data_IF_466594237853
#
_entry.id   IF_466594237853
#
_cell.length_a   1.000
_cell.length_b   1.000
_cell.length_c   1.000
_cell.angle_alpha   90.00
_cell.angle_beta   90.00
_cell.angle_gamma   90.00
#
_symmetry.space_group_name_H-M   'P 1'
#
loop_
_entity.id
_entity.type
_entity.pdbx_description
1 polymer ?
#
# COMPACT_ATOMS: atom_id res chain seq x y z
N UNK A 1 -18.69 -4.93 -1.70
CA UNK A 1 -18.72 -6.18 -1.92
C UNK A 1 -17.33 -7.38 -1.16
N UNK A 2 -16.21 -6.62 -1.44
CA UNK A 2 -15.09 -7.07 0.04
C UNK A 2 -14.80 -6.09 1.31
N UNK A 3 -14.02 -6.33 2.04
CA UNK A 3 -13.79 -5.68 3.20
C UNK A 3 -12.89 -6.47 3.82
N UNK A 4 -11.91 -5.36 5.04
CA UNK A 4 -10.87 -5.77 5.49
C UNK A 4 -11.32 -6.92 6.74
N UNK A 5 -12.68 -6.85 7.28
CA UNK A 5 -13.00 -7.51 8.42
C UNK A 5 -12.78 -8.99 8.08
N UNK A 6 -11.91 -9.36 8.66
CA UNK A 6 -11.81 -10.95 8.32
C UNK A 6 -10.86 -11.05 7.23
N UNK A 7 -10.07 -10.86 6.31
CA UNK A 7 -9.65 -10.67 5.16
C UNK A 7 -8.46 -10.90 6.14
N UNK A 8 -7.20 -11.82 5.38
CA UNK A 8 -5.71 -12.10 5.10
C UNK A 8 -5.02 -11.45 4.57
N UNK A 9 -4.04 -10.30 5.24
CA UNK A 9 -3.51 -9.45 5.16
C UNK A 9 -2.03 -9.41 4.99
N UNK A 10 -1.18 -9.12 3.63
CA UNK A 10 0.48 -9.44 3.90
C UNK A 10 0.89 -8.42 3.47
N UNK A 11 1.38 -8.08 4.19
CA UNK A 11 2.45 -6.46 3.47
C UNK A 11 4.14 -6.78 3.79
N UNK A 12 5.05 -6.48 3.09
CA UNK A 12 5.97 -6.38 3.32
C UNK A 12 6.50 -5.38 3.62
N UNK A 13 7.65 -5.57 4.19
CA UNK A 13 8.97 -4.61 5.16
C UNK A 13 8.23 -4.13 6.67
N UNK A 14 9.02 -3.55 7.08
CA UNK A 14 8.96 -3.51 8.63
C UNK A 14 9.10 -1.77 8.88
N UNK A 15 9.19 -0.91 8.08
CA UNK A 15 9.11 0.75 8.49
C UNK A 15 8.12 1.40 8.40
N UNK A 16 8.30 2.64 8.17
CA UNK A 16 6.77 3.58 8.70
C UNK A 16 6.17 3.07 8.29
N UNK A 17 6.08 3.13 6.74
CA UNK A 17 4.51 2.47 5.76
C UNK A 17 3.94 1.36 5.77
N UNK A 18 4.75 0.27 6.52
CA UNK A 18 4.65 -1.47 6.78
C UNK A 18 3.86 -0.92 8.12
N UNK A 19 4.31 -0.84 9.26
CA UNK A 19 3.91 -0.76 10.81
C UNK A 19 2.61 0.16 10.56
N UNK A 20 2.45 1.27 9.93
CA UNK A 20 1.22 2.04 9.91
C UNK A 20 -0.04 1.28 9.21
N UNK A 21 0.72 0.82 8.12
CA UNK A 21 -0.27 0.14 7.09
C UNK A 21 -0.66 -1.27 8.26
N UNK A 22 -0.36 -1.91 9.01
CA UNK A 22 -0.24 -2.64 9.75
C UNK A 22 -1.84 -2.73 11.12
N UNK A 23 -1.05 -1.29 11.07
CA UNK A 23 -2.20 -0.76 12.52
C UNK A 23 -3.41 -0.31 11.99
N UNK A 24 -3.30 0.66 10.72
CA UNK A 24 -4.94 0.74 10.00
C UNK A 24 -5.59 -0.69 9.53
N UNK A 25 -4.88 -1.60 9.13
CA UNK A 25 -5.32 -3.23 8.22
C UNK A 25 -5.91 -3.61 9.85
N UNK A 26 -5.95 -3.73 10.90
CA UNK A 26 -6.00 -4.14 12.20
C UNK A 26 -7.12 -2.97 12.83
N UNK A 27 -6.95 -2.19 12.45
CA UNK A 27 -8.17 -1.26 13.17
C UNK A 27 -9.52 -1.44 12.22
N UNK A 28 -9.15 -1.60 11.09
CA UNK A 28 -10.65 -1.88 10.15
C UNK A 28 -10.83 -3.13 10.30
N UNK A 29 -10.21 -4.66 11.12
CA UNK A 29 -10.44 -5.82 11.55
C UNK A 29 -10.17 -6.42 10.62
N UNK A 30 -9.44 -6.40 9.69
CA UNK A 30 -8.18 -7.36 8.82
C UNK A 30 -7.20 -7.76 9.84
N UNK A 31 -6.87 -9.21 9.12
CA UNK A 31 -5.87 -10.33 10.15
C UNK A 31 -4.46 -10.11 8.91
N UNK A 32 -3.56 -9.13 10.05
CA UNK A 32 -2.28 -9.10 9.06
C UNK A 32 -1.39 -9.99 9.65
N UNK A 33 -1.31 -11.21 8.88
CA UNK A 33 -0.39 -12.25 8.68
C UNK A 33 1.06 -12.44 8.67
N UNK A 34 1.91 -11.43 7.94
CA UNK A 34 2.55 -11.71 7.32
C UNK A 34 3.22 -10.38 7.32
N UNK A 35 4.45 -10.06 8.04
CA UNK A 35 5.50 -8.73 7.44
C UNK A 35 6.65 -9.19 7.31
N UNK A 36 7.71 -8.31 6.73
CA UNK A 36 9.25 -8.81 6.44
C UNK A 36 10.51 -7.36 6.76
N UNK A 37 11.24 -8.15 6.73
CA UNK A 37 12.54 -6.82 6.55
C UNK A 37 13.71 -7.45 5.31
N UNK A 38 15.13 -6.65 5.35
CA UNK A 38 15.80 -7.34 4.52
C UNK A 38 16.09 -8.70 4.41
N UNK A 39 16.00 -9.18 5.87
CA UNK A 39 16.54 -10.81 6.04
C UNK A 39 15.69 -11.46 5.92
N UNK A 40 14.51 -11.23 5.95
CA UNK A 40 13.49 -12.37 6.26
C UNK A 40 12.26 -11.80 6.95
N UNK A 41 10.95 -13.01 6.56
CA UNK A 41 9.70 -12.38 7.22
C UNK A 41 9.39 -12.85 8.15
N UNK A 42 8.08 -12.85 9.16
CA UNK A 42 7.72 -13.53 9.74
C UNK A 42 6.33 -14.07 9.40
N UNK A 43 5.42 -14.97 9.98
CA UNK A 43 4.27 -15.60 9.53
C UNK A 43 3.48 -15.48 10.72
N UNK A 44 2.50 -15.01 11.19
CA UNK A 44 1.84 -14.94 12.65
C UNK A 44 0.30 -15.40 12.17
N UNK A 45 -0.21 -16.33 12.00
CA UNK A 45 -1.41 -16.91 11.82
C UNK A 45 -2.48 -16.73 12.68
N UNK A 46 -2.21 -16.17 14.00
CA UNK A 46 -2.78 -15.27 14.86
C UNK A 46 -3.20 -14.00 14.94
N UNK A 47 -2.28 -13.19 13.82
CA UNK A 47 -2.57 -11.83 13.55
C UNK A 47 -1.03 -11.77 13.95
N UNK A 48 -0.64 -10.11 13.25
CA UNK A 48 1.01 -9.62 13.75
C UNK A 48 0.32 -8.59 14.51
N UNK A 49 1.42 -8.45 15.51
CA UNK A 49 0.85 -7.11 16.64
C UNK A 49 1.58 -5.72 16.20
N UNK A 50 0.74 -4.65 16.19
CA UNK A 50 1.65 -3.73 15.24
C UNK A 50 2.05 -3.12 16.28
N UNK A 51 1.62 -2.93 17.66
CA UNK A 51 2.43 -2.45 19.16
C UNK A 51 3.93 -3.27 19.54
N UNK A 52 3.72 -4.49 19.26
CA UNK A 52 5.06 -5.04 18.86
C UNK A 52 6.31 -4.61 17.75
N UNK A 53 5.74 -4.45 16.75
CA UNK A 53 6.04 -4.37 15.40
C UNK A 53 7.02 -2.67 16.10
N UNK A 54 6.15 -2.07 16.67
CA UNK A 54 6.83 -0.43 16.84
C UNK A 54 7.71 -0.66 17.55
N UNK A 55 7.71 -1.41 18.91
CA UNK A 55 8.70 -1.32 19.93
C UNK A 55 9.90 -1.91 19.15
N UNK A 56 9.82 -3.22 18.23
CA UNK A 56 10.77 -3.39 17.73
C UNK A 56 11.52 -2.59 17.28
N UNK A 57 11.05 -2.05 15.84
CA UNK A 57 11.58 -1.23 14.84
C UNK A 57 11.77 0.36 15.48
N UNK A 58 11.10 0.91 15.84
CA UNK A 58 11.10 2.27 16.51
C UNK A 58 11.99 2.36 18.05
N UNK A 59 11.82 1.76 18.58
CA UNK A 59 12.54 1.60 20.65
C UNK A 59 13.77 0.73 20.08
N UNK A 60 13.54 -0.61 20.01
CA UNK A 60 14.54 -1.37 19.72
C UNK A 60 15.84 -0.87 18.56
N UNK A 61 15.50 -0.83 17.48
CA UNK A 61 15.82 -0.85 16.48
C UNK A 61 16.88 -2.41 15.10
N UNK A 62 15.62 -3.33 16.01
CA UNK A 62 15.80 -4.87 15.86
C UNK A 62 15.64 -5.26 14.72
N UNK A 63 16.32 -6.45 14.08
CA UNK A 63 15.37 -7.45 12.96
C UNK A 63 14.08 -7.75 13.34
N UNK A 64 13.43 -8.28 12.41
CA UNK A 64 12.10 -8.39 12.54
C UNK A 64 11.82 -10.23 12.81
N UNK A 65 13.02 -10.84 12.67
CA UNK A 65 13.10 -11.98 13.85
C UNK A 65 12.99 -12.02 15.26
N UNK A 66 13.15 -10.69 15.96
CA UNK A 66 12.91 -10.59 17.14
C UNK A 66 11.41 -10.48 17.48
N UNK A 67 10.80 -10.59 16.72
CA UNK A 67 9.21 -10.88 17.03
C UNK A 67 8.78 -12.17 17.72
N UNK A 68 9.53 -13.57 17.05
CA UNK A 68 9.50 -14.83 17.49
C UNK A 68 9.47 -14.94 19.42
N UNK A 69 10.29 -13.61 19.51
CA UNK A 69 10.21 -14.10 21.16
C UNK A 69 9.46 -12.99 21.98
N UNK A 70 8.23 -12.36 21.49
CA UNK A 70 7.04 -11.92 22.08
C UNK A 70 6.43 -13.02 21.20
N UNK A 71 5.57 -13.54 20.29
CA UNK A 71 5.14 -14.37 20.27
C UNK A 71 5.50 -15.70 19.68
N UNK A 72 5.21 -16.58 20.38
CA UNK A 72 6.21 -18.16 20.58
C UNK A 72 5.55 -18.68 19.01
N UNK A 73 4.24 -18.81 18.98
CA UNK A 73 3.17 -19.20 17.49
C UNK A 73 3.81 -18.76 16.40
N UNK A 74 4.83 -17.29 16.36
CA UNK A 74 5.09 -16.76 15.18
C UNK A 74 6.05 -17.70 14.72
N UNK A 75 6.12 -17.70 13.34
CA UNK A 75 7.60 -18.22 12.56
C UNK A 75 8.32 -17.23 11.42
N UNK A 76 9.68 -17.45 11.88
CA UNK A 76 10.45 -16.58 11.40
C UNK A 76 10.86 -17.73 9.71
N UNK A 77 10.90 -16.74 8.71
CA UNK A 77 11.35 -17.53 7.23
C UNK A 77 13.10 -16.30 7.14
N UNK A 78 14.15 -17.37 6.82
CA UNK A 78 14.86 -16.63 6.70
C UNK A 78 15.36 -16.66 5.38
N UNK A 79 15.66 -15.08 4.58
CA UNK A 79 15.66 -15.20 3.18
C UNK A 79 17.11 -13.63 2.81
N UNK A 80 17.88 -14.02 2.65
CA UNK A 80 18.97 -13.43 2.70
C UNK A 80 19.05 -12.50 1.30
N UNK A 81 18.04 -13.26 0.22
CA UNK A 81 17.45 -12.13 -1.04
C UNK A 81 16.62 -11.09 -0.93
N UNK A 82 15.82 -10.57 0.09
CA UNK A 82 15.07 -9.81 0.31
C UNK A 82 13.78 -10.09 0.26
N UNK A 83 13.47 -11.31 1.07
CA UNK A 83 12.15 -11.48 1.50
C UNK A 83 11.22 -12.00 0.47
N UNK A 84 11.30 -11.86 -0.61
CA UNK A 84 10.46 -12.23 -1.89
C UNK A 84 9.76 -13.74 -1.19
N UNK A 85 9.95 -14.34 -0.73
CA UNK A 85 9.32 -15.56 -0.03
C UNK A 85 7.96 -15.00 0.44
N UNK A 86 7.94 -13.66 0.88
CA UNK A 86 6.30 -13.63 1.63
C UNK A 86 5.22 -13.50 0.68
N UNK A 87 5.52 -13.17 -0.56
CA UNK A 87 4.23 -13.62 -1.41
C UNK A 87 3.56 -14.89 -2.26
N UNK A 88 4.77 -15.51 -0.92
CA UNK A 88 4.03 -17.10 -1.12
C UNK A 88 2.99 -17.34 -0.21
N UNK A 89 3.08 -16.72 1.03
CA UNK A 89 2.20 -17.03 1.71
C UNK A 89 0.48 -16.19 1.41
N UNK A 90 -0.40 -17.16 1.68
CA UNK A 90 -1.60 -16.83 1.35
C UNK A 90 -2.36 -15.76 1.69
N UNK A 91 -2.93 -15.24 1.26
CA UNK A 91 -3.79 -14.20 1.42
C UNK A 91 -4.98 -13.18 0.44
N UNK A 92 -5.81 -12.39 1.18
CA UNK A 92 -6.69 -11.58 0.58
C UNK A 92 -6.50 -10.80 0.21
N UNK A 93 -5.44 -9.61 0.53
CA UNK A 93 -4.92 -8.54 0.55
C UNK A 93 -3.65 -8.32 0.71
N UNK A 94 -2.66 -7.75 -0.24
CA UNK A 94 -1.29 -7.85 -0.30
C UNK A 94 -1.13 -6.12 -0.35
N UNK A 95 0.15 -5.90 0.54
CA UNK A 95 0.25 -4.58 0.49
C UNK A 95 1.81 -4.68 0.46
N UNK A 96 2.51 -4.33 -0.64
CA UNK A 96 4.14 -4.01 -0.88
C UNK A 96 4.18 -2.52 -0.14
N UNK A 97 4.83 -2.36 0.86
CA UNK A 97 5.53 -1.43 1.58
C UNK A 97 7.05 -1.27 1.52
N UNK A 98 7.85 -2.51 1.14
CA UNK A 98 8.96 -2.46 1.56
C UNK A 98 10.27 -1.38 0.25
N UNK A 99 10.30 -1.61 -0.74
CA UNK A 99 11.20 -1.46 -1.90
C UNK A 99 10.63 -1.84 -3.41
N UNK A 100 11.45 -0.65 -4.40
CA UNK A 100 10.69 -0.99 -5.77
C UNK A 100 11.18 -2.68 -6.18
N UNK A 101 10.77 -2.71 -7.18
CA UNK A 101 10.24 -3.96 -7.78
C UNK A 101 10.24 -5.53 -6.79
N UNK A 102 9.92 -5.13 -5.58
CA UNK A 102 10.19 -6.18 -4.89
C UNK A 102 9.12 -7.67 -5.15
N UNK A 103 7.91 -7.31 -6.00
CA UNK A 103 6.69 -8.49 -6.64
C UNK A 103 7.24 -8.63 -8.06
N UNK A 104 7.56 -9.74 -8.63
CA UNK A 104 7.88 -10.26 -9.54
C UNK A 104 6.94 -10.91 -10.30
N UNK A 105 6.56 -10.86 -11.85
CA UNK A 105 5.54 -11.94 -12.43
C UNK A 105 5.23 -13.24 -12.18
N UNK A 106 6.11 -13.57 -11.37
CA UNK A 106 6.04 -15.37 -10.71
C UNK A 106 5.46 -15.01 -9.61
N UNK A 107 5.89 -13.70 -8.17
CA UNK A 107 4.87 -13.84 -7.39
C UNK A 107 3.66 -13.59 -7.31
N UNK A 108 3.22 -12.71 -8.33
CA UNK A 108 1.84 -12.19 -8.83
C UNK A 108 0.66 -13.29 -9.41
N UNK A 109 1.67 -13.76 -9.65
CA UNK A 109 1.02 -15.58 -9.85
C UNK A 109 0.50 -16.17 -9.26
N UNK A 110 1.66 -16.23 -8.28
CA UNK A 110 1.51 -16.94 -6.76
C UNK A 110 0.11 -16.34 -5.94
N UNK A 111 0.81 -15.44 -6.10
CA UNK A 111 -0.60 -14.47 -5.27
C UNK A 111 -2.22 -14.21 -5.86
N UNK A 112 -1.87 -14.36 -7.11
CA UNK A 112 -3.49 -14.71 -7.95
C UNK A 112 -3.78 -16.21 -7.60
N UNK A 113 -3.59 -17.08 -7.50
CA UNK A 113 -3.25 -18.41 -7.38
C UNK A 113 -3.99 -18.80 -6.38
N UNK A 114 -3.21 -18.06 -4.91
CA UNK A 114 -3.82 -18.19 -3.71
C UNK A 114 -4.88 -17.99 -3.27
N UNK A 115 -5.37 -16.78 -4.68
CA UNK A 115 -6.97 -15.91 -4.07
C UNK A 115 -6.97 -14.41 -3.56
N UNK A 116 -5.69 -13.93 -3.84
CA UNK A 116 -5.24 -12.59 -3.49
C UNK A 116 -6.18 -12.02 -4.44
N UNK A 117 -7.23 -10.89 -4.02
CA UNK A 117 -8.15 -10.01 -4.66
C UNK A 117 -8.13 -8.67 -4.81
N UNK A 118 -6.83 -8.36 -3.65
CA UNK A 118 -6.43 -6.75 -3.73
C UNK A 118 -5.05 -6.53 -3.55
N UNK A 119 -4.17 -5.94 -4.28
CA UNK A 119 -3.13 -5.19 -4.19
C UNK A 119 -3.29 -3.61 -4.33
N UNK A 120 -2.68 -3.21 -3.24
CA UNK A 120 -2.35 -1.27 -2.95
C UNK A 120 -0.93 -1.05 -2.37
N UNK A 121 -0.08 -0.73 -3.46
CA UNK A 121 1.34 -0.31 -3.37
C UNK A 121 1.43 0.73 -2.42
N UNK A 122 2.19 0.43 -1.18
CA UNK A 122 2.59 1.17 -0.18
C UNK A 122 4.03 2.08 -0.56
N UNK A 123 5.07 1.29 -1.11
CA UNK A 123 6.32 1.61 -1.48
C UNK A 123 6.03 2.40 -3.26
N UNK A 124 7.46 3.07 -3.67
CA UNK A 124 7.14 3.29 -4.57
C UNK A 124 7.65 2.76 -6.23
N UNK A 125 6.85 1.94 -6.75
CA UNK A 125 6.55 1.18 -7.50
C UNK A 125 7.56 -0.65 -7.19
N UNK A 126 6.62 -1.05 -6.26
CA UNK A 126 6.65 -1.92 -6.10
C UNK A 126 6.70 -3.56 -6.99
N UNK A 127 5.72 -3.09 -7.85
CA UNK A 127 5.02 -4.46 -9.07
C UNK A 127 6.10 -4.25 -9.79
N UNK A 128 6.54 -4.81 -10.46
CA UNK A 128 7.26 -5.12 -11.89
C UNK A 128 6.12 -4.88 -12.73
N UNK A 129 6.47 -4.27 -14.48
CA UNK A 129 5.27 -4.53 -15.20
C UNK A 129 4.37 -5.73 -15.67
N UNK A 130 5.63 -7.01 -15.37
CA UNK A 130 4.22 -8.34 -15.31
C UNK A 130 3.76 -8.98 -14.59
N UNK A 131 4.17 -7.83 -13.16
CA UNK A 131 3.19 -8.28 -11.77
C UNK A 131 1.85 -7.78 -12.00
N UNK A 132 2.15 -6.62 -12.55
CA UNK A 132 0.95 -5.53 -12.83
C UNK A 132 -0.06 -5.92 -14.19
N UNK A 133 0.63 -6.42 -15.14
CA UNK A 133 -0.24 -7.26 -16.27
C UNK A 133 -1.27 -8.69 -15.31
N UNK A 134 -0.37 -9.05 -14.93
CA UNK A 134 -1.20 -10.64 -14.20
C UNK A 134 -1.96 -9.97 -13.42
N UNK A 135 -2.22 -9.07 -12.20
CA UNK A 135 -2.91 -8.32 -11.58
C UNK A 135 -4.23 -8.09 -12.73
N UNK A 136 -3.93 -7.31 -13.80
CA UNK A 136 -4.97 -6.54 -14.10
C UNK A 136 -5.68 -7.74 -15.52
N UNK A 137 -4.84 -8.80 -15.93
CA UNK A 137 -5.69 -10.13 -16.10
C UNK A 137 -6.07 -10.91 -15.74
N UNK A 138 -6.24 -11.08 -14.70
CA UNK A 138 -7.15 -11.97 -13.17
C UNK A 138 -7.90 -11.51 -12.83
N UNK A 139 -8.19 -9.80 -12.61
CA UNK A 139 -9.22 -8.82 -12.64
C UNK A 139 -8.93 -8.61 -10.88
N UNK A 140 -7.98 -8.57 -10.51
CA UNK A 140 -7.33 -8.00 -8.80
C UNK A 140 -7.24 -6.82 -8.82
N UNK A 141 -7.83 -5.89 -8.02
CA UNK A 141 -7.94 -4.74 -7.58
C UNK A 141 -6.70 -4.28 -7.01
N UNK A 142 -6.24 -3.40 -8.36
CA UNK A 142 -4.81 -2.98 -8.40
C UNK A 142 -4.71 -1.50 -7.69
N UNK A 143 -4.08 -1.08 -6.69
CA UNK A 143 -3.93 0.49 -6.47
C UNK A 143 -2.34 1.13 -6.16
N UNK A 144 -2.58 1.59 -7.19
CA UNK A 144 -1.08 2.24 -7.79
C UNK A 144 -0.22 3.18 -7.01
N UNK A 145 0.63 2.76 -6.61
CA UNK A 145 2.11 3.66 -5.80
C UNK A 145 1.45 4.80 -5.54
N UNK A 146 1.47 5.73 -6.54
CA UNK A 146 1.22 7.26 -7.09
C UNK A 146 -0.42 7.91 -6.66
N UNK A 147 -0.80 7.15 -6.19
CA UNK A 147 -2.25 7.34 -5.14
C UNK A 147 -2.48 6.42 -4.46
N UNK A 148 -2.01 5.05 -3.81
CA UNK A 148 -2.14 4.47 -3.02
C UNK A 148 -1.55 4.71 -1.53
N UNK A 149 -0.33 5.34 -1.82
CA UNK A 149 0.99 5.46 -0.90
C UNK A 149 0.52 7.74 -0.92
N UNK A 150 0.12 7.85 -1.61
CA UNK A 150 -0.08 9.73 -1.47
C UNK A 150 -0.59 10.58 -0.49
N UNK A 151 -0.98 9.81 0.61
CA UNK A 151 -1.33 9.83 1.77
C UNK A 151 -0.18 10.81 2.61
N UNK A 152 0.96 10.24 2.41
CA UNK A 152 2.47 10.77 3.30
C UNK A 152 2.72 12.21 2.42
N UNK A 153 2.70 12.39 1.08
CA UNK A 153 2.83 13.94 0.73
C UNK A 153 1.30 14.98 0.91
N UNK A 154 0.16 14.17 0.94
CA UNK A 154 -1.17 14.88 1.59
C UNK A 154 -0.79 15.73 2.87
N UNK A 155 -0.69 14.03 3.79
CA UNK A 155 -0.56 14.81 5.20
C UNK A 155 1.09 16.15 5.38
N UNK A 156 2.02 15.98 4.19
CA UNK A 156 2.86 17.25 4.31
C UNK A 156 2.56 17.99 3.82
N UNK A 157 1.16 18.33 3.21
CA UNK A 157 0.47 19.71 2.66
C UNK A 157 -0.52 19.89 3.89
N UNK A 158 -1.01 19.40 4.59
CA UNK A 158 -1.43 19.44 5.44
C UNK A 158 -1.03 20.05 6.88
N UNK A 159 0.29 19.69 7.26
CA UNK A 159 1.44 20.17 7.72
C UNK A 159 1.93 22.25 7.24
N UNK A 160 2.07 22.10 6.34
CA UNK A 160 2.09 23.40 5.57
C UNK A 160 1.35 24.33 5.45
N UNK A 161 0.07 23.78 5.53
CA UNK A 161 -1.21 24.84 5.57
C UNK A 161 -1.12 24.74 7.32
N UNK A 162 -1.11 23.82 8.11
CA UNK A 162 -0.81 24.51 9.44
C UNK A 162 -0.20 25.39 10.08
N UNK A 163 1.41 25.07 9.41
CA UNK A 163 1.98 26.19 9.24
C UNK A 163 1.63 27.56 9.24
N UNK A 164 1.22 27.78 8.45
CA UNK A 164 0.99 29.09 7.53
C UNK A 164 -0.03 29.90 8.34
N UNK A 165 -1.09 28.66 8.76
CA UNK A 165 -2.44 29.40 9.45
C UNK A 165 -2.02 29.50 11.24
N UNK A 166 -0.57 28.96 11.48
CA UNK A 166 -0.46 28.81 12.93
C UNK A 166 -1.20 28.28 13.68
N UNK A 167 -1.71 26.91 13.61
CA UNK A 167 -2.60 26.41 14.05
C UNK A 167 -2.71 24.74 14.24
N UNK A 168 -2.20 24.47 15.29
CA UNK A 168 -2.24 23.00 14.79
C UNK A 168 -3.54 22.18 15.54
N UNK A 169 -3.90 21.38 14.14
CA UNK A 169 -5.51 20.77 14.02
C UNK A 169 -5.03 19.20 15.35
N UNK A 170 -6.41 19.02 15.86
CA UNK A 170 -6.35 17.34 16.12
C UNK A 170 -5.71 16.74 15.62
N UNK A 171 -5.74 15.14 15.99
CA UNK A 171 -5.40 13.84 14.96
C UNK A 171 -6.58 13.66 14.54
N UNK A 172 -7.45 13.80 14.81
CA UNK A 172 -9.13 13.36 14.57
C UNK A 172 -9.65 14.21 13.20
N UNK A 173 -8.94 15.42 13.55
CA UNK A 173 -9.09 16.15 12.42
C UNK A 173 -8.02 16.04 11.07
N UNK A 174 -6.75 15.82 11.00
CA UNK A 174 -6.05 15.61 10.71
C UNK A 174 -5.89 14.14 9.86
N UNK A 175 -6.80 13.15 10.67
CA UNK A 175 -7.07 11.81 10.17
C UNK A 175 -8.26 11.76 9.01
N UNK A 176 -9.06 12.76 9.68
CA UNK A 176 -10.41 13.19 9.06
C UNK A 176 -10.07 13.56 7.22
N UNK A 177 -9.41 14.69 7.45
CA UNK A 177 -8.74 15.25 5.66
C UNK A 177 -8.09 14.28 5.19
N UNK A 178 -7.20 13.38 5.82
CA UNK A 178 -6.30 12.56 5.36
C UNK A 178 -7.06 12.09 4.42
N UNK A 179 -8.02 11.25 5.12
CA UNK A 179 -9.40 10.14 4.71
C UNK A 179 -10.24 11.09 3.52
N UNK A 180 -10.27 11.82 3.64
CA UNK A 180 -11.39 12.68 2.68
C UNK A 180 -9.92 12.91 1.24
N UNK A 181 -9.04 13.45 1.72
CA UNK A 181 -8.18 13.46 0.64
C UNK A 181 -8.18 12.25 -0.30
N UNK A 182 -7.56 10.58 0.62
CA UNK A 182 -7.65 10.00 -0.44
C UNK A 182 -8.67 9.15 -0.99
N UNK A 183 -9.79 9.34 -0.55
CA UNK A 183 -11.54 9.27 -1.16
C UNK A 183 -11.36 10.12 -2.28
N UNK A 184 -10.88 10.99 -2.73
CA UNK A 184 -10.80 12.11 -3.41
C UNK A 184 -10.29 11.69 -4.66
N UNK A 185 -8.54 11.35 -4.27
CA UNK A 185 -7.79 10.40 -5.20
C UNK A 185 -8.72 9.18 -5.44
N UNK A 186 -8.97 8.72 -5.26
CA UNK A 186 -9.26 7.21 -5.49
C UNK A 186 -10.88 7.25 -6.75
N UNK A 187 -11.63 8.59 -6.30
CA UNK A 187 -12.89 9.55 -7.03
C UNK A 187 -12.20 9.63 -8.42
N UNK A 188 -11.43 10.78 -8.51
CA UNK A 188 -10.40 11.63 -9.56
C UNK A 188 -10.02 10.40 -10.68
N UNK A 189 -9.38 9.04 -9.95
CA UNK A 189 -8.69 8.59 -10.54
C UNK A 189 -10.03 7.48 -11.62
N UNK A 190 -10.75 7.12 -10.44
CA UNK A 190 -12.33 6.27 -11.04
C UNK A 190 -12.74 7.35 -12.33
N UNK A 191 -13.03 8.38 -12.12
CA UNK A 191 -13.71 9.31 -13.31
C UNK A 191 -12.96 9.45 -14.01
N UNK A 192 -11.76 9.94 -14.47
CA UNK A 192 -10.34 10.15 -15.42
C UNK A 192 -10.78 8.66 -16.38
N UNK A 193 -10.57 7.67 -15.40
CA UNK A 193 -10.41 6.25 -16.05
C UNK A 193 -11.84 5.97 -17.11
N UNK A 194 -13.13 6.18 -16.20
CA UNK A 194 -14.46 6.21 -17.14
C UNK A 194 -14.60 7.25 -18.02
N UNK A 195 -13.91 8.81 -18.15
CA UNK A 195 -14.17 9.45 -18.77
C UNK A 195 -13.06 8.39 -20.41
N UNK A 196 -11.95 8.40 -19.91
CA UNK A 196 -11.53 7.64 -21.26
C UNK A 196 -11.87 6.62 -21.72
N UNK A 197 -12.87 5.65 -21.18
CA UNK A 197 -12.89 4.53 -21.69
C UNK A 197 -11.89 3.29 -21.03
N UNK A 198 -10.90 3.74 -20.30
CA UNK A 198 -9.78 2.87 -19.34
C UNK A 198 -10.43 1.61 -18.89
N UNK A 199 -10.13 0.35 -19.20
CA UNK A 199 -10.35 -0.75 -18.63
C UNK A 199 -9.62 -1.89 -18.69
N UNK A 200 -9.53 -2.51 -17.42
CA UNK A 200 -8.05 -3.72 -17.45
C UNK A 200 -8.95 -4.86 -18.53
N UNK A 201 -7.93 -5.93 -19.17
CA UNK A 201 -7.81 -7.13 -19.56
C UNK A 201 -9.69 -7.62 -18.77
N UNK A 202 -9.44 -7.42 -17.84
CA UNK A 202 -10.48 -8.12 -16.90
C UNK A 202 -11.61 -7.28 -17.25
N UNK A 203 -12.17 -6.73 -17.60
CA UNK A 203 -13.03 -5.10 -17.81
C UNK A 203 -13.65 -4.59 -16.13
N UNK A 204 -12.45 -4.36 -16.11
CA UNK A 204 -12.71 -3.67 -14.77
C UNK A 204 -11.83 -2.29 -14.92
N UNK A 205 -12.18 -1.16 -14.17
CA UNK A 205 -11.70 -0.08 -14.02
C UNK A 205 -10.27 -0.03 -14.21
N UNK A 206 -9.27 0.99 -15.04
CA UNK A 206 -8.12 0.68 -14.71
C UNK A 206 -7.74 1.79 -13.76
N UNK A 207 -7.65 1.76 -12.62
CA UNK A 207 -6.89 2.82 -11.52
C UNK A 207 -5.48 3.54 -12.05
N UNK A 208 -4.88 2.82 -12.50
CA UNK A 208 -3.21 2.55 -13.07
C UNK A 208 -3.55 3.98 -14.48
N UNK A 209 -3.99 3.51 -15.38
CA UNK A 209 -4.31 5.00 -16.57
C UNK A 209 -5.42 5.62 -15.77
N UNK A 210 -6.46 5.61 -14.70
CA UNK A 210 -7.03 6.99 -14.21
C UNK A 210 -6.41 7.65 -13.20
N UNK A 211 -5.29 7.12 -12.44
CA UNK A 211 -4.81 7.97 -11.64
C UNK A 211 -3.62 8.89 -12.66
N UNK A 212 -3.01 8.29 -13.61
CA UNK A 212 -2.10 8.85 -14.49
C UNK A 212 -2.85 10.39 -14.71
N UNK A 213 -3.71 9.63 -15.64
CA UNK A 213 -4.45 10.40 -16.47
C UNK A 213 -5.34 11.89 -15.86
N UNK A 214 -5.52 12.02 -14.66
CA UNK A 214 -6.04 12.35 -14.08
C UNK A 214 -4.83 13.46 -13.32
N UNK A 215 -3.99 12.75 -12.68
CA UNK A 215 -2.31 13.58 -12.28
C UNK A 215 -2.11 14.58 -13.34
N UNK A 216 -1.73 14.17 -14.60
CA UNK A 216 -1.32 14.56 -16.13
C UNK A 216 -2.36 15.63 -16.33
N UNK A 217 -3.80 15.84 -16.04
CA UNK A 217 -4.63 16.54 -17.01
C UNK A 217 -4.18 17.99 -16.08
N UNK A 218 -4.45 17.25 -14.44
CA UNK A 218 -4.32 18.91 -13.71
C UNK A 218 -3.09 19.64 -14.18
N UNK A 219 -2.09 19.02 -14.13
CA UNK A 219 -0.52 20.06 -14.03
C UNK A 219 -0.51 20.45 -16.11
N UNK A 220 -1.05 19.43 -16.76
CA UNK A 220 -0.92 20.13 -18.37
C UNK A 220 -2.14 21.38 -18.34
N UNK A 221 -3.37 21.14 -17.70
CA UNK A 221 -4.19 22.53 -17.60
C UNK A 221 -3.39 23.99 -16.93
N UNK A 222 -2.21 23.53 -15.86
CA UNK A 222 -2.00 24.50 -15.17
C UNK A 222 -0.99 24.99 -15.74
N UNK A 223 0.14 24.14 -16.56
CA UNK A 223 0.95 24.80 -17.34
C UNK A 223 0.24 25.38 -18.48
N UNK A 224 -0.87 25.12 -19.19
CA UNK A 224 -1.31 26.08 -20.31
C UNK A 224 -2.36 27.30 -19.80
N UNK A 225 -2.37 27.63 -18.60
CA UNK A 225 -2.72 28.56 -18.07
C UNK A 225 -2.03 29.60 -17.58
N UNK A 226 -0.65 29.04 -17.06
CA UNK A 226 0.44 29.62 -17.07
C UNK A 226 1.18 30.41 -17.76
N UNK A 227 0.75 29.77 -19.33
CA UNK A 227 1.46 30.29 -20.47
C UNK A 227 2.60 29.91 -20.51
N UNK A 228 3.37 30.24 -21.66
CA UNK A 228 5.06 30.16 -21.70
C UNK A 228 5.63 31.76 -21.53
N UNK A 229 6.17 31.48 -20.12
CA UNK A 229 6.82 32.97 -19.81
C UNK A 229 8.18 32.88 -20.13
N UNK A 230 8.49 33.76 -21.56
CA UNK A 230 9.69 34.17 -21.89
C UNK A 230 10.62 35.20 -21.20
#
# INVERSE_FOLDING_TARGET
GKSFKGARVVISGSGNVAIYACQKATELGGKVIAVSDSNGYIVDENGIDYKTLQIIKEQKRDRIKTYTNYVKDAKYFEDKNGSKGIWTVPCDIALPCATQNEISEESAKILVKNGCWAVAEGANMPSTPGAIEVYQKNGVLYGPAKAANAGGVATSALEMSQNSMRYSWTFEEVDKKLHDIMVSIYNNSVAAAKKYNMTTPAGKIDLMAGANIAGFEKVADAMLWQGIAY
#
